data_IF_948921447963
#
_entry.id   IF_948921447963
#
_cell.length_a   1.000
_cell.length_b   1.000
_cell.length_c   1.000
_cell.angle_alpha   90.00
_cell.angle_beta   90.00
_cell.angle_gamma   90.00
#
_symmetry.space_group_name_H-M   'P 1'
#
loop_
_entity.id
_entity.type
_entity.pdbx_description
1 polymer ?
#
# COMPACT_ATOMS: atom_id res chain seq x y z
N UNK A 1 12.19 30.58 -3.05
CA UNK A 1 10.71 30.51 -3.67
C UNK A 1 10.23 29.08 -2.69
N UNK A 2 9.27 28.98 -1.81
CA UNK A 2 8.86 28.04 -1.27
C UNK A 2 7.50 27.68 -2.18
N UNK A 3 7.62 26.28 -2.68
CA UNK A 3 6.40 25.99 -3.46
C UNK A 3 5.65 24.71 -2.45
N UNK A 4 4.88 25.10 -1.45
CA UNK A 4 4.19 24.29 -1.09
C UNK A 4 2.92 23.98 -1.75
N UNK A 5 2.33 22.87 -2.89
CA UNK A 5 1.74 22.62 -3.70
C UNK A 5 0.50 21.51 -2.55
N UNK A 6 0.11 21.23 -1.20
CA UNK A 6 -0.59 20.79 -0.96
C UNK A 6 -2.15 20.94 -1.61
N UNK A 7 -2.57 20.16 -2.04
CA UNK A 7 -4.11 19.80 -2.40
C UNK A 7 -4.43 18.83 -2.53
N UNK A 8 -5.54 18.32 -1.54
CA UNK A 8 -6.06 17.41 -0.95
C UNK A 8 -7.60 17.79 -1.27
N UNK A 9 -7.74 17.11 -2.18
CA UNK A 9 -9.38 16.81 -2.72
C UNK A 9 -9.99 15.78 -1.91
N UNK A 10 -11.03 15.68 -1.05
CA UNK A 10 -11.80 14.86 -0.70
C UNK A 10 -13.26 14.77 -1.53
N UNK A 11 -13.16 13.46 -2.44
CA UNK A 11 -14.34 13.28 -2.56
C UNK A 11 -15.55 13.32 -4.03
N UNK A 12 -15.10 12.20 -5.13
CA UNK A 12 -16.50 12.02 -5.73
C UNK A 12 -15.83 10.29 -6.70
N UNK A 13 -16.37 9.50 -6.93
CA UNK A 13 -16.53 8.42 -7.47
C UNK A 13 -15.40 8.88 -9.39
N UNK A 14 -14.81 7.92 -9.83
CA UNK A 14 -13.98 8.16 -11.00
C UNK A 14 -15.21 8.92 -12.29
N UNK A 15 -14.89 10.10 -12.19
CA UNK A 15 -15.21 11.24 -13.56
C UNK A 15 -13.95 10.73 -14.44
N UNK A 16 -14.06 10.15 -15.79
CA UNK A 16 -13.31 10.61 -16.41
C UNK A 16 -12.02 12.01 -16.17
N UNK A 17 -10.82 11.75 -15.72
CA UNK A 17 -9.82 12.54 -15.01
C UNK A 17 -9.65 13.47 -15.32
N UNK A 18 -9.82 14.77 -14.99
CA UNK A 18 -8.99 16.21 -15.34
C UNK A 18 -7.65 15.76 -15.42
N UNK A 19 -7.17 15.96 -16.96
CA UNK A 19 -5.74 15.88 -16.88
C UNK A 19 -4.79 16.70 -16.17
N UNK A 20 -4.33 16.00 -15.61
CA UNK A 20 -2.81 16.45 -14.51
C UNK A 20 -1.75 17.24 -15.30
N UNK A 21 -1.88 18.32 -15.14
CA UNK A 21 -0.39 19.16 -16.03
C UNK A 21 0.86 18.69 -14.80
N UNK A 22 1.78 17.96 -15.80
CA UNK A 22 3.01 17.15 -14.98
C UNK A 22 4.11 18.38 -15.08
N UNK A 23 4.11 18.74 -16.31
CA UNK A 23 5.48 20.06 -16.39
C UNK A 23 4.44 21.17 -17.87
N UNK A 24 5.29 22.59 -17.20
CA UNK A 24 4.53 23.58 -18.09
C UNK A 24 5.31 23.49 -18.99
N UNK A 25 4.87 24.13 -20.54
CA UNK A 25 5.83 24.19 -21.49
C UNK A 25 6.85 25.24 -21.21
N UNK A 26 8.20 24.81 -21.74
CA UNK A 26 9.52 25.96 -21.31
C UNK A 26 9.83 25.39 -19.73
N UNK A 27 9.25 24.89 -19.22
CA UNK A 27 10.26 23.85 -18.24
C UNK A 27 11.29 23.77 -18.06
N UNK A 28 12.70 23.84 -17.32
CA UNK A 28 13.80 23.42 -17.79
C UNK A 28 14.59 22.14 -17.45
N UNK A 29 15.10 21.70 -17.62
CA UNK A 29 15.17 20.02 -17.99
C UNK A 29 16.65 20.42 -17.15
N UNK A 30 17.04 19.23 -16.55
CA UNK A 30 16.18 18.23 -16.01
C UNK A 30 15.13 18.67 -15.11
N UNK A 31 13.50 18.05 -14.96
CA UNK A 31 13.15 18.04 -13.97
C UNK A 31 11.98 17.07 -13.52
N UNK A 32 11.82 16.87 -12.34
CA UNK A 32 10.81 16.00 -11.93
C UNK A 32 9.75 16.26 -11.05
N UNK A 33 8.92 15.39 -11.11
CA UNK A 33 7.31 15.88 -10.96
C UNK A 33 7.00 14.47 -9.96
N UNK A 34 6.53 14.43 -8.59
CA UNK A 34 5.95 13.66 -7.50
C UNK A 34 4.59 14.02 -7.78
N UNK A 35 3.90 12.60 -8.35
CA UNK A 35 2.42 12.86 -8.23
C UNK A 35 2.07 11.64 -7.17
N UNK A 36 1.16 11.66 -6.72
CA UNK A 36 0.76 11.11 -5.05
C UNK A 36 -0.92 10.74 -5.08
N UNK A 37 -1.62 9.53 -4.95
CA UNK A 37 -2.69 9.33 -5.06
C UNK A 37 -3.27 7.99 -4.02
N UNK A 38 -4.33 8.37 -3.06
CA UNK A 38 -5.00 7.51 -2.15
C UNK A 38 -5.78 6.21 -3.53
N UNK A 39 -5.36 5.27 -3.15
CA UNK A 39 -5.84 4.43 -4.50
C UNK A 39 -6.39 3.23 -3.86
N UNK A 40 -7.07 2.20 -3.70
CA UNK A 40 -7.28 0.65 -2.85
C UNK A 40 -7.16 -0.11 -4.66
N UNK A 41 -7.26 0.44 -5.54
CA UNK A 41 -7.37 -0.71 -7.11
C UNK A 41 -6.20 -0.09 -7.90
N UNK A 42 -5.92 -1.19 -8.77
CA UNK A 42 -5.09 -0.65 -9.67
C UNK A 42 -5.04 0.09 -10.76
N UNK A 43 -3.98 1.01 -11.31
CA UNK A 43 -4.51 2.06 -12.31
C UNK A 43 -3.77 2.33 -13.79
N UNK A 44 -4.68 2.57 -14.13
CA UNK A 44 -4.36 2.77 -15.96
C UNK A 44 -3.51 4.13 -16.00
N UNK A 45 -2.50 4.32 -16.35
CA UNK A 45 -2.30 5.94 -16.34
C UNK A 45 -1.88 6.14 -18.05
N UNK A 46 -2.52 7.18 -18.45
CA UNK A 46 -2.18 7.53 -19.71
C UNK A 46 -1.77 9.10 -19.54
N UNK A 47 -0.38 8.63 -20.51
CA UNK A 47 0.60 10.82 -20.75
C UNK A 47 0.07 11.14 -22.04
N UNK A 48 0.10 12.29 -22.27
CA UNK A 48 -0.14 12.94 -23.49
C UNK A 48 0.78 14.28 -23.41
N UNK A 49 0.89 14.74 -24.34
CA UNK A 49 1.19 16.16 -24.52
C UNK A 49 0.68 16.94 -25.36
N UNK A 50 0.46 18.08 -23.98
CA UNK A 50 -0.80 18.98 -25.23
C UNK A 50 -0.97 19.48 -23.73
N UNK A 51 -1.65 20.82 -23.67
CA UNK A 51 -2.35 21.38 -22.56
C UNK A 51 -3.81 20.68 -21.94
N UNK A 52 -3.60 20.22 -20.52
CA UNK A 52 -5.30 19.28 -19.98
C UNK A 52 -6.25 19.91 -20.63
N UNK A 53 -6.47 21.26 -21.06
CA UNK A 53 -7.78 21.73 -21.35
C UNK A 53 -7.84 21.51 -22.95
N UNK A 54 -7.06 20.98 -23.72
CA UNK A 54 -6.99 20.94 -25.14
C UNK A 54 -7.45 19.92 -26.15
N UNK A 55 -8.24 19.91 -26.89
CA UNK A 55 -8.67 18.72 -27.67
C UNK A 55 -7.20 17.94 -28.07
N UNK A 56 -6.68 18.53 -28.66
CA UNK A 56 -5.36 17.45 -29.75
C UNK A 56 -4.39 17.27 -28.88
N UNK A 57 -4.35 16.75 -27.79
CA UNK A 57 -3.42 15.91 -27.16
C UNK A 57 -2.65 14.73 -28.30
N UNK A 58 -1.31 14.98 -28.05
CA UNK A 58 -0.93 13.67 -28.33
C UNK A 58 -0.53 12.75 -27.47
N UNK A 59 -0.92 11.59 -27.62
CA UNK A 59 -0.52 10.49 -26.96
C UNK A 59 0.93 10.31 -26.83
N UNK A 60 1.38 10.16 -25.59
CA UNK A 60 2.79 9.81 -25.58
C UNK A 60 2.96 8.18 -24.84
N UNK A 61 2.11 7.67 -24.17
CA UNK A 61 2.72 6.05 -23.35
C UNK A 61 1.26 5.94 -22.90
N UNK A 62 0.82 4.47 -22.43
CA UNK A 62 -0.12 4.16 -21.55
C UNK A 62 0.53 3.27 -20.99
N UNK A 63 0.03 3.20 -19.79
CA UNK A 63 0.88 1.85 -18.96
C UNK A 63 0.54 1.58 -17.57
N UNK A 64 0.17 0.36 -17.20
CA UNK A 64 -0.77 0.07 -15.92
C UNK A 64 0.29 0.24 -14.63
N UNK A 65 -0.02 0.47 -13.51
CA UNK A 65 -0.01 0.58 -12.21
C UNK A 65 -0.29 -0.76 -11.24
N UNK A 66 0.39 -1.54 -11.35
CA UNK A 66 -0.55 -2.90 -10.81
C UNK A 66 0.04 -3.57 -9.33
N UNK A 67 -0.88 -4.22 -8.69
CA UNK A 67 -0.23 -4.89 -7.11
C UNK A 67 -0.72 -4.21 -6.18
N UNK A 68 -1.60 -3.06 -6.57
CA UNK A 68 -2.08 -2.67 -4.94
C UNK A 68 -3.27 -3.19 -4.52
N UNK A 69 -4.02 -3.63 -5.27
CA UNK A 69 -5.44 -4.26 -4.77
C UNK A 69 -4.78 -5.80 -3.83
N UNK A 70 -4.00 -5.76 -4.77
CA UNK A 70 -3.13 -7.40 -4.52
C UNK A 70 -2.57 -7.37 -2.99
N UNK A 71 -1.49 -6.44 -2.81
CA UNK A 71 -1.34 -5.98 -1.84
C UNK A 71 -1.83 -5.62 -0.31
N UNK A 72 -2.71 -5.26 -0.68
CA UNK A 72 -3.88 -4.53 0.34
C UNK A 72 -4.77 -6.00 0.77
N UNK A 73 -4.96 -6.90 -0.05
CA UNK A 73 -5.74 -8.55 0.54
C UNK A 73 -4.48 -9.17 0.92
N UNK A 74 -3.30 -8.95 0.25
CA UNK A 74 -2.15 -9.77 0.83
C UNK A 74 -1.87 -9.29 2.29
N UNK A 75 -1.88 -8.63 2.75
CA UNK A 75 -1.00 -7.59 3.97
C UNK A 75 -2.38 -7.68 5.25
N UNK A 76 -3.62 -7.46 4.59
CA UNK A 76 -4.81 -7.14 5.24
C UNK A 76 -4.60 -8.75 6.17
N UNK A 77 -4.88 -9.02 7.54
CA UNK A 77 -4.55 -9.87 8.08
C UNK A 77 -5.36 -9.96 9.26
N UNK A 78 -5.88 -11.02 9.97
CA UNK A 78 -6.70 -10.45 11.57
C UNK A 78 -5.75 -10.14 12.80
N UNK A 79 -4.30 -10.10 12.38
CA UNK A 79 -3.54 -9.11 13.74
C UNK A 79 -2.80 -7.97 12.63
N UNK A 80 -2.77 -7.76 11.34
CA UNK A 80 -2.71 -6.71 10.90
C UNK A 80 -3.84 -6.14 10.20
N UNK A 81 -4.46 -4.83 10.55
CA UNK A 81 -5.22 -4.20 9.79
C UNK A 81 -5.00 -2.69 8.83
N UNK A 82 -4.85 -2.52 7.87
CA UNK A 82 -5.05 -1.37 6.81
C UNK A 82 -5.52 -0.33 7.45
N UNK A 83 -4.65 0.76 8.04
CA UNK A 83 -5.23 2.39 8.29
C UNK A 83 -5.43 2.94 7.43
N UNK A 84 -6.82 3.05 6.95
CA UNK A 84 -6.71 3.83 5.41
C UNK A 84 -6.53 3.50 4.03
N UNK A 85 -6.07 4.27 2.91
CA UNK A 85 -6.17 3.96 1.43
C UNK A 85 -4.79 3.94 1.44
N UNK A 86 -4.27 2.93 0.82
CA UNK A 86 -2.72 2.93 0.12
C UNK A 86 -2.74 4.32 -0.57
N UNK A 87 -1.04 5.03 -0.52
CA UNK A 87 -1.04 5.75 -1.06
C UNK A 87 -0.15 5.59 -2.22
N UNK A 88 -0.62 5.13 -3.20
CA UNK A 88 0.69 5.54 -4.77
C UNK A 88 1.23 6.56 -5.19
N UNK A 89 2.20 6.59 -4.91
CA UNK A 89 2.90 7.58 -5.30
C UNK A 89 4.30 7.29 -6.80
N UNK A 90 3.85 7.95 -7.88
CA UNK A 90 4.66 7.92 -9.20
C UNK A 90 5.53 9.16 -9.59
N UNK A 91 6.67 9.03 -9.93
CA UNK A 91 7.66 10.08 -9.87
C UNK A 91 8.10 10.36 -11.66
N UNK A 92 7.53 11.14 -12.11
CA UNK A 92 8.23 11.71 -13.91
C UNK A 92 8.67 12.48 -13.48
N UNK A 93 9.99 12.26 -14.60
CA UNK A 93 11.21 12.64 -14.53
C UNK A 93 11.71 13.13 -16.28
N UNK A 94 11.76 14.20 -16.37
CA UNK A 94 12.33 15.49 -17.62
C UNK A 94 13.26 15.28 -17.82
N UNK A 95 13.67 14.06 -18.37
CA UNK A 95 15.56 14.17 -18.51
C UNK A 95 16.24 15.30 -18.90
N UNK A 96 17.49 15.35 -18.94
CA UNK A 96 18.37 16.29 -19.81
C UNK A 96 18.32 16.42 -21.25
N UNK A 97 18.11 15.07 -21.88
CA UNK A 97 18.01 14.92 -22.80
C UNK A 97 16.72 15.97 -23.84
N UNK A 98 15.86 15.69 -22.66
CA UNK A 98 14.21 16.14 -23.00
C UNK A 98 13.33 14.85 -23.49
N UNK A 99 13.93 13.57 -22.67
CA UNK A 99 13.08 12.69 -22.84
C UNK A 99 12.22 12.38 -21.57
N UNK A 100 10.65 11.64 -21.42
CA UNK A 100 10.10 11.94 -20.60
C UNK A 100 10.51 10.07 -19.84
N UNK A 101 11.09 9.48 -18.87
CA UNK A 101 10.69 8.71 -17.54
C UNK A 101 9.63 8.74 -16.81
N UNK A 102 9.51 7.42 -16.21
CA UNK A 102 9.03 7.10 -14.64
C UNK A 102 9.98 6.87 -14.26
N UNK A 103 10.13 7.61 -13.02
CA UNK A 103 11.58 7.31 -12.41
C UNK A 103 11.56 6.39 -10.98
N UNK A 104 10.50 6.37 -10.58
CA UNK A 104 10.02 5.66 -9.86
C UNK A 104 8.08 5.57 -9.37
N UNK A 105 8.09 4.48 -8.60
CA UNK A 105 6.28 4.13 -8.60
C UNK A 105 6.76 3.20 -7.29
N UNK A 106 6.04 3.65 -5.76
CA UNK A 106 5.54 3.06 -4.74
C UNK A 106 4.30 3.44 -4.29
N UNK A 107 3.85 2.61 -3.48
CA UNK A 107 3.06 1.87 -2.50
C UNK A 107 3.54 2.15 -1.14
N UNK A 108 2.42 2.88 -0.57
CA UNK A 108 2.58 2.83 1.51
C UNK A 108 1.34 2.68 1.41
N UNK A 109 1.47 1.69 2.32
CA UNK A 109 0.70 1.01 3.26
C UNK A 109 0.22 1.46 5.01
N UNK A 110 -0.28 2.00 5.47
CA UNK A 110 -0.42 2.50 6.66
C UNK A 110 -0.98 0.93 7.24
N UNK A 111 -0.05 0.48 8.43
CA UNK A 111 -0.98 -1.06 9.18
C UNK A 111 -1.30 -0.53 10.64
N UNK A 112 -1.87 -1.12 11.15
CA UNK A 112 -2.20 -1.04 12.42
C UNK A 112 -1.97 -2.80 13.31
N UNK A 113 -1.28 -3.08 13.80
CA UNK A 113 -0.98 -4.54 14.34
C UNK A 113 -0.85 -4.57 15.75
N UNK A 114 -1.94 -5.78 16.05
CA UNK A 114 -2.20 -6.25 17.47
C UNK A 114 -1.19 -7.33 17.46
N UNK A 115 -0.80 -7.73 19.05
CA UNK A 115 0.28 -8.68 19.64
C UNK A 115 -0.47 -9.18 20.98
N UNK A 116 -0.78 -10.15 20.67
CA UNK A 116 -1.02 -10.81 22.55
C UNK A 116 0.02 -10.71 23.17
N UNK A 117 -0.21 -10.14 24.17
CA UNK A 117 0.83 -10.17 25.15
C UNK A 117 0.65 -11.20 26.33
N UNK A 118 1.39 -12.12 26.15
CA UNK A 118 1.33 -12.96 27.37
C UNK A 118 1.96 -12.39 28.39
N UNK A 119 1.27 -12.20 29.57
CA UNK A 119 1.53 -12.24 30.67
C UNK A 119 2.26 -13.88 31.38
N UNK A 120 3.69 -13.68 32.11
CA UNK A 120 3.99 -14.71 32.55
C UNK A 120 3.28 -15.28 33.97
N UNK A 121 2.49 -15.89 34.30
CA UNK A 121 1.27 -16.42 35.18
C UNK A 121 2.55 -17.37 35.51
N UNK A 122 3.07 -16.91 37.08
CA UNK A 122 3.79 -18.32 37.97
C UNK A 122 2.62 -19.41 38.05
N UNK A 123 2.71 -20.54 37.54
CA UNK A 123 2.22 -21.43 38.13
C UNK A 123 2.18 -21.82 39.79
N UNK A 124 1.27 -21.89 40.56
CA UNK A 124 0.82 -22.67 41.72
C UNK A 124 1.36 -23.84 42.04
N UNK A 125 2.19 -24.56 42.97
CA UNK A 125 2.35 -25.74 43.77
C UNK A 125 1.34 -26.42 43.04
N UNK A 126 -0.24 -25.82 43.77
CA UNK A 126 -1.70 -27.03 43.16
C UNK A 126 -1.52 -27.25 41.93
N UNK A 127 -1.60 -26.21 40.68
CA UNK A 127 -1.92 -26.02 39.27
C UNK A 127 -0.96 -27.10 39.11
N UNK A 128 0.75 -27.11 38.93
CA UNK A 128 1.90 -28.38 38.90
C UNK A 128 0.80 -29.55 38.71
N UNK A 129 0.57 -29.49 40.32
CA UNK A 129 0.41 -30.68 40.69
C UNK A 129 -1.03 -31.12 39.83
N UNK A 130 -1.74 -30.93 39.77
CA UNK A 130 -3.15 -31.04 38.60
C UNK A 130 -3.03 -30.97 37.22
N UNK A 131 -1.69 -30.31 36.82
CA UNK A 131 -1.50 -30.77 35.52
C UNK A 131 -0.50 -31.78 35.20
N UNK A 132 0.19 -32.14 36.19
CA UNK A 132 1.07 -33.21 35.91
C UNK A 132 -0.10 -34.60 35.95
N UNK A 133 -1.08 -34.65 37.16
CA UNK A 133 -1.90 -35.57 37.54
C UNK A 133 -2.70 -35.50 36.33
N UNK A 134 -3.04 -34.60 35.31
CA UNK A 134 -3.90 -34.89 33.97
C UNK A 134 -3.23 -35.37 32.81
N UNK A 135 -1.80 -34.86 32.97
CA UNK A 135 -1.25 -35.55 32.04
C UNK A 135 -0.59 -37.24 32.12
N UNK A 136 -0.60 -37.75 33.36
CA UNK A 136 -0.31 -39.25 33.60
C UNK A 136 -1.79 -39.96 33.30
N UNK A 137 -2.66 -39.36 33.56
CA UNK A 137 -3.61 -40.04 33.48
C UNK A 137 -4.15 -40.20 31.62
N UNK A 138 -3.53 -39.02 31.20
CA UNK A 138 -3.75 -38.94 29.56
C UNK A 138 -2.85 -40.02 28.81
N UNK A 139 -1.74 -39.59 29.54
CA UNK A 139 -0.62 -41.18 29.68
C UNK A 139 -1.16 -42.92 29.18
N UNK A 140 -1.81 -42.73 30.93
CA UNK A 140 -2.49 -44.62 30.89
C UNK A 140 -3.64 -44.38 30.11
N UNK A 141 -4.28 -43.51 30.07
CA UNK A 141 -5.86 -43.71 28.97
C UNK A 141 -4.90 -44.29 27.69
N UNK A 142 -4.07 -43.56 27.19
CA UNK A 142 -3.50 -43.66 25.76
C UNK A 142 -3.07 -45.42 25.63
N UNK A 143 -2.17 -45.31 27.02
CA UNK A 143 -1.47 -47.08 27.07
C UNK A 143 -2.66 -47.99 27.03
N UNK A 144 -4.03 -47.65 27.75
CA UNK A 144 -5.06 -48.85 27.94
C UNK A 144 -5.62 -49.13 26.48
N UNK A 145 -5.80 -48.07 25.75
CA UNK A 145 -6.05 -47.96 24.49
C UNK A 145 -5.52 -48.70 23.22
N UNK A 146 -4.40 -48.86 23.78
CA UNK A 146 -3.35 -49.57 22.86
C UNK A 146 -3.28 -51.18 23.05
N UNK A 147 -3.69 -51.87 24.02
CA UNK A 147 -3.53 -53.19 24.10
C UNK A 147 -5.05 -54.03 24.10
#
# INVERSE_FOLDING_TARGET
DADADADADEGKGPKPGKDKLLFKANTKFPHKKLITMSRTDDLLVSLSYGEPAADDKQPISIFNVSGVSAALKRLSTPLRTPTGKPKVSVTFALTSSGLMEVSKAEVALEMLETYDDYEVVPLNETEIAEAEAAEAAAAEAKAAAAA
#
